data_IF_926105704723
#
_entry.id   IF_926105704723
#
_cell.length_a   1.000
_cell.length_b   1.000
_cell.length_c   1.000
_cell.angle_alpha   90.00
_cell.angle_beta   90.00
_cell.angle_gamma   90.00
#
_symmetry.space_group_name_H-M   'P 1'
#
loop_
_entity.id
_entity.type
_entity.pdbx_description
1 polymer ?
#
# COMPACT_ATOMS: atom_id res chain seq x y z
N UNK A 1 -9.96 29.93 22.55
CA UNK A 1 -8.51 28.85 22.29
C UNK A 1 -9.41 27.49 21.43
N UNK A 2 -9.31 27.78 19.59
CA UNK A 2 -9.49 26.69 19.01
C UNK A 2 -8.08 26.52 18.38
N UNK A 3 -7.52 25.52 17.32
CA UNK A 3 -8.36 23.90 17.79
C UNK A 3 -7.01 23.25 17.72
N UNK A 4 -6.61 22.08 18.23
CA UNK A 4 -5.84 21.37 18.23
C UNK A 4 -6.13 20.57 15.96
N UNK A 5 -5.80 21.32 15.14
CA UNK A 5 -6.00 21.04 14.30
C UNK A 5 -5.33 19.85 13.57
N UNK A 6 -4.26 19.10 14.75
CA UNK A 6 -3.83 17.70 13.47
C UNK A 6 -3.44 16.71 14.98
N UNK A 7 -4.38 15.60 14.87
CA UNK A 7 -4.75 14.37 15.56
C UNK A 7 -3.47 13.46 15.07
N UNK A 8 -2.38 13.89 15.59
CA UNK A 8 -1.02 13.05 15.29
C UNK A 8 -1.35 11.72 15.55
N UNK A 9 -1.82 11.18 16.81
CA UNK A 9 -1.81 9.93 16.78
C UNK A 9 -2.84 8.58 15.94
N UNK A 10 -4.23 9.49 15.54
CA UNK A 10 -4.92 9.05 14.72
C UNK A 10 -4.33 9.06 13.19
N UNK A 11 -3.50 10.25 13.00
CA UNK A 11 -2.82 10.12 11.57
C UNK A 11 -1.84 8.99 11.63
N UNK A 12 -1.04 8.35 12.61
CA UNK A 12 -0.18 7.78 12.96
C UNK A 12 -0.79 6.42 12.50
N UNK A 13 -1.89 6.38 13.08
CA UNK A 13 -2.53 4.74 13.23
C UNK A 13 -3.42 4.49 11.67
N UNK A 14 -3.62 5.78 11.11
CA UNK A 14 -4.03 5.77 9.75
C UNK A 14 -3.31 5.37 8.68
N UNK A 15 -1.89 5.34 8.86
CA UNK A 15 -0.71 5.29 8.15
C UNK A 15 -0.44 3.77 8.47
N UNK A 16 -0.55 3.16 10.01
CA UNK A 16 -0.48 1.85 10.40
C UNK A 16 -1.79 0.73 9.32
N UNK A 17 -2.78 1.46 9.68
CA UNK A 17 -4.39 0.50 8.69
C UNK A 17 -3.43 0.63 6.89
N UNK A 18 -2.92 1.40 6.68
CA UNK A 18 -2.55 1.75 4.53
C UNK A 18 -1.53 0.20 5.26
N UNK A 19 -0.34 0.22 6.37
CA UNK A 19 0.48 -1.18 5.92
C UNK A 19 -0.36 -2.17 5.74
N UNK A 20 -1.45 -2.58 6.52
CA UNK A 20 -2.23 -3.61 6.73
C UNK A 20 -3.37 -3.64 5.46
N UNK A 21 -3.60 -2.98 4.58
CA UNK A 21 -4.41 -2.71 3.03
C UNK A 21 -3.32 -3.59 2.19
N UNK A 22 -1.91 -3.30 1.96
CA UNK A 22 -0.99 -3.50 1.25
C UNK A 22 -1.29 -5.11 1.27
N UNK A 23 -1.18 -5.69 2.84
CA UNK A 23 -1.32 -7.30 2.83
C UNK A 23 -2.52 -7.61 2.39
N UNK A 24 -3.57 -6.90 2.53
CA UNK A 24 -4.67 -7.28 2.21
C UNK A 24 -4.81 -7.20 -0.10
N UNK A 25 -3.87 -6.44 -0.32
CA UNK A 25 -3.95 -6.31 -1.98
C UNK A 25 -3.14 -7.69 -2.01
N UNK A 26 -2.08 -8.10 -1.64
CA UNK A 26 -1.01 -8.91 -1.81
C UNK A 26 -2.12 -10.34 -1.88
N UNK A 27 -2.83 -10.99 -0.65
CA UNK A 27 -3.81 -11.95 -0.68
C UNK A 27 -4.80 -11.98 -1.70
N UNK A 28 -5.50 -10.53 -1.98
CA UNK A 28 -6.27 -10.73 -3.07
C UNK A 28 -5.31 -11.20 -4.11
N UNK A 29 -4.06 -10.61 -4.80
CA UNK A 29 -3.70 -10.94 -6.16
C UNK A 29 -2.67 -12.35 -5.88
N UNK A 30 -2.50 -13.21 -4.95
CA UNK A 30 -2.35 -14.49 -4.51
C UNK A 30 -3.78 -15.10 -4.93
N UNK A 31 -4.34 -14.99 -4.42
CA UNK A 31 -5.94 -15.32 -5.04
C UNK A 31 -6.19 -15.38 -6.37
N UNK A 32 -6.42 -14.31 -7.28
CA UNK A 32 -6.38 -14.29 -8.49
C UNK A 32 -5.14 -15.20 -8.90
N UNK A 33 -4.44 -15.51 -8.90
CA UNK A 33 -3.32 -16.23 -9.85
C UNK A 33 -3.47 -17.67 -9.01
N UNK A 34 -3.89 -17.58 -8.24
CA UNK A 34 -4.35 -19.42 -7.86
C UNK A 34 -5.29 -19.89 -8.39
N UNK A 35 -6.32 -18.99 -8.40
CA UNK A 35 -7.69 -18.83 -9.86
C UNK A 35 -7.18 -19.41 -11.60
N UNK A 36 -6.51 -18.37 -11.61
CA UNK A 36 -5.82 -18.67 -13.20
C UNK A 36 -5.24 -19.86 -13.15
N UNK A 37 -4.37 -20.04 -12.52
CA UNK A 37 -3.12 -21.23 -12.49
C UNK A 37 -4.05 -22.82 -12.33
N UNK A 38 -5.26 -23.22 -11.91
CA UNK A 38 -6.34 -23.90 -12.10
C UNK A 38 -7.23 -23.99 -13.44
N UNK A 39 -7.22 -22.77 -13.69
CA UNK A 39 -7.83 -22.18 -15.32
C UNK A 39 -6.70 -22.54 -16.50
N UNK A 40 -5.77 -22.32 -16.40
CA UNK A 40 -4.64 -22.82 -17.20
C UNK A 40 -4.53 -23.69 -18.28
N UNK A 41 -5.24 -24.45 -18.29
CA UNK A 41 -5.32 -25.64 -19.72
C UNK A 41 -6.47 -24.75 -20.62
N UNK A 42 -7.41 -24.62 -20.35
CA UNK A 42 -8.44 -23.65 -20.89
C UNK A 42 -7.79 -22.54 -21.83
N UNK A 43 -6.13 -22.10 -21.73
CA UNK A 43 -5.50 -20.77 -22.19
C UNK A 43 -4.90 -21.47 -23.56
N UNK A 44 -6.14 -21.69 -24.28
CA UNK A 44 -5.82 -22.27 -25.56
C UNK A 44 -6.06 -21.14 -26.52
N UNK A 45 -5.49 -21.27 -27.72
CA UNK A 45 -5.30 -19.86 -29.51
C UNK A 45 -4.44 -19.39 -29.42
N UNK A 46 -4.03 -18.39 -30.43
CA UNK A 46 -3.51 -17.40 -30.80
C UNK A 46 -4.26 -16.03 -30.37
N UNK A 47 -5.24 -15.75 -29.76
CA UNK A 47 -5.78 -14.79 -29.91
C UNK A 47 -5.44 -13.79 -28.49
N UNK A 48 -4.79 -14.49 -27.85
CA UNK A 48 -4.06 -14.05 -26.09
C UNK A 48 -2.63 -14.09 -25.92
N UNK A 49 -2.66 -13.62 -24.56
CA UNK A 49 -1.02 -14.49 -24.06
C UNK A 49 -1.09 -15.45 -23.36
N UNK A 50 0.22 -16.18 -23.52
CA UNK A 50 0.12 -17.23 -23.01
C UNK A 50 -0.31 -17.43 -21.18
N UNK A 51 -0.87 -17.90 -20.48
CA UNK A 51 -0.48 -18.43 -19.24
C UNK A 51 0.98 -17.89 -18.52
N UNK A 52 1.86 -18.56 -18.93
CA UNK A 52 3.37 -18.35 -18.33
C UNK A 52 3.62 -16.68 -18.49
N UNK A 53 3.23 -15.49 -19.85
CA UNK A 53 3.18 -14.73 -20.09
C UNK A 53 2.76 -14.17 -18.82
N UNK A 54 1.12 -14.27 -18.93
CA UNK A 54 0.35 -13.76 -18.07
C UNK A 54 1.00 -13.79 -16.50
N UNK A 55 1.33 -15.06 -16.11
CA UNK A 55 1.66 -15.17 -14.51
C UNK A 55 3.11 -14.20 -14.41
N UNK A 56 4.11 -14.46 -15.16
CA UNK A 56 5.12 -13.28 -15.13
C UNK A 56 4.80 -11.91 -15.45
N UNK A 57 3.82 -11.40 -16.01
CA UNK A 57 3.46 -9.70 -15.90
C UNK A 57 2.87 -9.66 -14.73
N UNK A 58 1.69 -10.79 -14.17
CA UNK A 58 0.93 -10.33 -13.14
C UNK A 58 1.72 -10.27 -11.53
N UNK A 59 2.88 -11.11 -11.57
CA UNK A 59 3.96 -11.08 -10.65
C UNK A 59 4.50 -9.63 -10.60
N UNK A 60 4.91 -9.79 -11.68
CA UNK A 60 5.80 -8.23 -11.74
C UNK A 60 4.72 -6.64 -11.43
N UNK A 61 3.60 -6.65 -11.81
CA UNK A 61 2.81 -5.92 -11.71
C UNK A 61 2.19 -5.91 -10.09
N UNK A 62 2.24 -7.15 -9.49
CA UNK A 62 1.24 -6.56 -7.94
C UNK A 62 2.29 -6.73 -7.36
N UNK A 63 3.67 -7.15 -7.81
CA UNK A 63 4.81 -6.60 -6.65
C UNK A 63 4.87 -5.08 -7.10
N UNK A 64 4.86 -4.21 -7.95
CA UNK A 64 4.61 -3.13 -8.19
C UNK A 64 3.62 -2.09 -7.81
N UNK A 65 2.52 -2.88 -7.26
CA UNK A 65 1.32 -2.14 -6.83
C UNK A 65 1.91 -1.98 -5.46
N UNK A 66 2.02 -3.23 -4.86
CA UNK A 66 2.03 -3.02 -3.04
C UNK A 66 3.51 -2.52 -2.79
N UNK A 67 4.18 -2.27 -3.29
CA UNK A 67 5.35 -1.00 -3.67
C UNK A 67 5.22 0.52 -3.69
N UNK A 68 4.43 0.77 -4.42
CA UNK A 68 4.02 1.77 -4.64
C UNK A 68 2.88 2.29 -3.59
N UNK A 69 1.90 1.07 -3.03
CA UNK A 69 1.30 1.19 -1.73
C UNK A 69 1.68 1.72 -0.80
N UNK A 70 3.20 0.94 -0.28
CA UNK A 70 3.93 1.37 0.72
C UNK A 70 4.70 2.55 0.87
N UNK A 71 4.89 2.70 -0.59
CA UNK A 71 5.73 4.04 -0.63
C UNK A 71 4.43 5.35 -0.30
N UNK A 72 3.48 5.05 -0.40
CA UNK A 72 2.21 6.20 -0.14
C UNK A 72 2.04 6.32 1.68
N UNK A 73 2.05 4.86 1.98
CA UNK A 73 2.17 4.87 3.73
C UNK A 73 3.12 5.68 4.28
N UNK A 74 4.50 5.16 3.73
CA UNK A 74 5.73 5.75 4.43
C UNK A 74 5.67 7.05 4.30
N UNK A 75 5.49 7.83 3.01
CA UNK A 75 5.10 9.21 3.13
C UNK A 75 4.10 9.51 3.39
N UNK A 76 3.11 9.28 3.83
CA UNK A 76 1.94 9.64 5.17
C UNK A 76 2.64 9.56 6.66
N UNK A 77 3.22 8.39 6.79
CA UNK A 77 3.59 8.51 7.83
C UNK A 77 5.11 9.70 8.23
N UNK A 78 5.95 9.63 7.69
CA UNK A 78 6.94 11.00 7.45
C UNK A 78 6.36 12.14 7.21
N UNK A 79 5.53 12.35 7.15
CA UNK A 79 4.93 13.38 6.76
C UNK A 79 4.39 14.34 8.07
N UNK A 80 3.50 13.02 8.85
CA UNK A 80 2.56 13.16 10.28
C UNK A 80 4.07 13.12 11.25
N UNK A 81 4.59 12.40 11.10
CA UNK A 81 5.97 12.83 11.99
C UNK A 81 6.66 14.00 11.88
N UNK A 82 6.88 14.70 10.55
CA UNK A 82 7.42 15.96 10.54
C UNK A 82 6.95 17.02 11.08
N UNK A 83 5.69 17.04 10.68
CA UNK A 83 4.38 18.19 11.49
C UNK A 83 4.54 17.77 13.09
N UNK A 84 4.49 16.80 13.46
CA UNK A 84 4.33 16.32 14.94
C UNK A 84 5.61 16.72 15.22
N UNK A 85 6.69 16.77 15.26
CA UNK A 85 8.20 17.51 15.20
C UNK A 85 8.28 18.62 15.42
N UNK A 86 7.61 19.16 14.30
CA UNK A 86 8.06 21.09 14.20
C UNK A 86 7.34 21.28 15.61
N UNK A 87 5.46 20.91 15.36
CA UNK A 87 4.83 21.29 16.28
C UNK A 87 5.63 21.63 17.93
N UNK A 88 6.03 20.31 18.37
CA UNK A 88 6.79 20.01 19.43
C UNK A 88 8.03 20.85 19.73
N UNK A 89 8.50 21.34 18.85
CA UNK A 89 9.78 22.20 18.83
C UNK A 89 9.42 23.58 19.11
N UNK A 90 8.24 23.73 18.20
CA UNK A 90 7.65 25.32 18.47
C UNK A 90 6.91 25.64 19.97
N UNK A 91 6.04 24.55 20.49
CA UNK A 91 5.80 24.53 21.97
C UNK A 91 6.35 24.68 22.70
N UNK A 92 8.07 24.00 22.48
CA UNK A 92 8.89 23.94 23.62
C UNK A 92 9.94 25.47 23.68
N UNK A 93 9.52 26.30 22.76
CA UNK A 93 10.18 27.37 22.71
C UNK A 93 9.49 28.57 23.26
N UNK A 94 7.99 28.41 24.03
CA UNK A 94 7.46 29.05 24.71
C UNK A 94 7.12 28.38 26.31
N UNK A 95 7.90 27.05 26.68
CA UNK A 95 7.02 26.44 28.12
C UNK A 95 8.46 26.95 29.06
#
# INVERSE_FOLDING_TARGET
>A
MSQIMYNYPAMLAHAAEMNGYAGTLQAVGADIASEQAALSAAWQGDTGMTYQAWQAQWNQAMEELVRAYHAMATTHETNTLMMNARDTAEAAKWG
#
